data_IF_773357463426
#
_entry.id   IF_773357463426
#
_cell.length_a   1.000
_cell.length_b   1.000
_cell.length_c   1.000
_cell.angle_alpha   90.00
_cell.angle_beta   90.00
_cell.angle_gamma   90.00
#
_symmetry.space_group_name_H-M   'P 1'
#
loop_
_entity.id
_entity.type
_entity.pdbx_description
1 polymer ?
#
# COMPACT_ATOMS: atom_id res chain seq x y z
N UNK A 1 -23.20 -16.89 -1.15
CA UNK A 1 -22.19 -15.08 -1.46
C UNK A 1 -21.61 -14.53 -0.75
N UNK A 2 -20.36 -14.64 -0.70
CA UNK A 2 -19.67 -14.15 1.40
C UNK A 2 -19.38 -12.99 0.94
N UNK A 3 -20.16 -12.08 1.76
CA UNK A 3 -20.18 -10.66 1.89
C UNK A 3 -19.28 -10.25 3.03
N UNK A 4 -18.36 -9.09 2.59
CA UNK A 4 -17.69 -8.73 3.26
C UNK A 4 -18.33 -7.73 4.62
N UNK A 5 -19.28 -7.35 4.48
CA UNK A 5 -20.60 -6.58 5.94
C UNK A 5 -20.79 -7.76 6.31
N UNK A 6 -20.88 -9.03 6.22
CA UNK A 6 -21.33 -10.09 7.29
C UNK A 6 -20.05 -10.58 7.78
N UNK A 7 -18.76 -10.40 7.66
CA UNK A 7 -17.57 -10.30 8.49
C UNK A 7 -17.22 -9.11 9.39
N UNK A 8 -17.66 -8.03 8.68
CA UNK A 8 -17.41 -6.51 9.65
C UNK A 8 -18.41 -6.94 10.73
N UNK A 9 -19.67 -7.04 10.05
CA UNK A 9 -21.11 -7.31 11.05
C UNK A 9 -20.90 -8.62 12.38
N UNK A 10 -20.46 -9.67 11.97
CA UNK A 10 -20.43 -10.49 12.98
C UNK A 10 -19.19 -10.52 14.10
N UNK A 11 -18.20 -9.82 13.47
CA UNK A 11 -17.26 -9.58 14.51
C UNK A 11 -17.06 -8.29 15.63
N UNK A 12 -18.34 -7.87 15.34
CA UNK A 12 -18.43 -6.42 15.91
C UNK A 12 -17.65 -5.95 16.41
N UNK A 13 -16.70 -5.20 15.60
CA UNK A 13 -16.16 -3.84 14.87
C UNK A 13 -16.84 -2.96 15.15
N UNK A 14 -16.99 -1.99 16.54
CA UNK A 14 -17.64 -1.05 16.68
C UNK A 14 -17.18 0.77 16.01
N UNK A 15 -15.89 -0.14 14.91
CA UNK A 15 -15.55 1.41 14.45
C UNK A 15 -15.87 1.33 13.30
N UNK A 16 -16.24 2.98 12.84
CA UNK A 16 -16.37 3.38 11.35
C UNK A 16 -15.50 2.89 10.09
N UNK A 17 -15.89 2.27 9.43
CA UNK A 17 -15.47 2.04 8.02
C UNK A 17 -15.43 3.05 6.94
N UNK A 18 -13.97 3.72 6.88
CA UNK A 18 -13.42 5.08 6.73
C UNK A 18 -12.93 5.12 4.68
N UNK A 19 -12.68 3.68 4.66
CA UNK A 19 -12.22 3.16 3.24
C UNK A 19 -12.05 1.88 3.42
N UNK A 20 -11.98 1.08 2.26
CA UNK A 20 -12.04 0.04 2.07
C UNK A 20 -11.59 -0.36 0.46
N UNK A 21 -10.59 -0.49 0.64
CA UNK A 21 -9.59 -1.46 -1.13
C UNK A 21 -9.62 -3.18 -1.11
N UNK A 22 -10.05 -3.32 -2.28
CA UNK A 22 -9.60 -4.42 -2.99
C UNK A 22 -8.44 -4.46 -3.67
N UNK A 23 -7.40 -5.58 -3.15
CA UNK A 23 -6.05 -5.49 -4.44
C UNK A 23 -6.13 -6.66 -4.56
N UNK A 24 -6.33 -6.84 -5.85
CA UNK A 24 -6.32 -8.42 -7.05
C UNK A 24 -4.75 -8.65 -6.88
N UNK A 25 -5.13 -10.19 -6.70
CA UNK A 25 -3.83 -11.16 -6.80
C UNK A 25 -4.06 -12.65 -7.19
N UNK A 26 -3.43 -12.97 -7.97
CA UNK A 26 -3.55 -14.71 -8.70
C UNK A 26 -3.42 -15.66 -7.43
N UNK A 27 -2.75 -15.25 -6.73
CA UNK A 27 -2.50 -16.23 -5.64
C UNK A 27 -3.67 -15.96 -4.49
N UNK A 28 -3.71 -14.70 -3.81
CA UNK A 28 -4.63 -14.82 -2.55
C UNK A 28 -5.20 -13.20 -2.60
N UNK A 29 -6.31 -12.99 -2.89
CA UNK A 29 -7.16 -11.24 -2.94
C UNK A 29 -6.67 -11.07 -1.58
N UNK A 30 -6.62 -9.48 -1.65
CA UNK A 30 -6.73 -9.00 -0.13
C UNK A 30 -7.55 -7.44 -0.19
N UNK A 31 -7.95 -7.45 1.37
CA UNK A 31 -8.87 -6.49 1.22
C UNK A 31 -8.07 -5.42 2.38
N UNK A 32 -8.30 -4.46 1.93
CA UNK A 32 -7.27 -3.33 3.10
C UNK A 32 -8.53 -2.25 3.79
N UNK A 33 -9.11 -2.60 4.83
CA UNK A 33 -10.37 -1.88 5.19
C UNK A 33 -9.87 -1.35 6.44
N UNK A 34 -9.86 0.19 6.20
CA UNK A 34 -9.72 1.30 7.18
C UNK A 34 -10.83 1.77 7.88
N UNK A 35 -10.16 1.75 9.35
CA UNK A 35 -11.30 1.78 10.77
C UNK A 35 -10.63 3.25 11.29
N UNK A 36 -11.63 4.18 11.55
CA UNK A 36 -11.73 4.98 12.22
C UNK A 36 -10.97 5.08 13.32
N UNK A 37 -11.07 3.87 14.34
CA UNK A 37 -10.04 3.50 15.33
C UNK A 37 -10.23 2.26 15.65
N UNK A 38 -9.02 1.69 16.01
CA UNK A 38 -8.77 0.10 15.95
C UNK A 38 -8.10 0.14 16.72
N UNK A 39 -7.70 -0.41 17.97
CA UNK A 39 -7.25 -0.63 19.67
C UNK A 39 -6.02 -1.18 18.96
N UNK A 40 -5.59 -2.10 18.33
CA UNK A 40 -4.45 -2.81 18.17
C UNK A 40 -3.57 -2.03 17.26
N UNK A 41 -3.82 -1.14 16.60
CA UNK A 41 -3.55 -0.70 15.27
C UNK A 41 -3.30 -1.69 14.00
N UNK A 42 -3.39 -2.76 13.97
CA UNK A 42 -3.48 -3.29 12.82
C UNK A 42 -3.72 -4.64 13.29
N UNK A 43 -5.01 -4.98 12.57
CA UNK A 43 -5.46 -6.63 12.72
C UNK A 43 -5.30 -7.20 11.42
N UNK A 44 -5.19 -8.89 11.23
CA UNK A 44 -4.49 -9.51 10.04
C UNK A 44 -6.15 -10.39 9.76
N UNK A 45 -6.80 -10.80 8.90
CA UNK A 45 -7.20 -12.08 9.46
C UNK A 45 -7.23 -12.79 8.10
N UNK A 46 -7.25 -13.95 7.96
CA UNK A 46 -6.36 -14.92 6.76
C UNK A 46 -7.46 -15.78 6.70
N UNK A 47 -7.73 -16.45 5.67
CA UNK A 47 -8.82 -17.61 5.40
C UNK A 47 -7.72 -17.98 4.34
N UNK A 48 -8.25 -19.11 3.65
CA UNK A 48 -7.66 -20.15 2.60
C UNK A 48 -8.05 -19.55 1.09
N UNK A 49 -9.02 -18.54 1.28
CA UNK A 49 -9.40 -17.81 0.01
C UNK A 49 -8.84 -16.27 -0.37
N UNK A 50 -8.64 -15.32 1.05
CA UNK A 50 -8.61 -14.63 0.96
C UNK A 50 -7.83 -13.56 1.97
N UNK A 51 -6.86 -12.37 2.19
CA UNK A 51 -6.77 -11.96 3.35
C UNK A 51 -7.43 -10.98 3.42
N UNK A 52 -7.72 -10.22 4.80
CA UNK A 52 -8.41 -8.52 5.05
C UNK A 52 -6.87 -8.42 6.16
N UNK A 53 -6.93 -7.17 6.16
CA UNK A 53 -6.26 -6.08 7.17
C UNK A 53 -6.74 -5.38 7.44
N UNK A 54 -7.20 -5.09 8.66
CA UNK A 54 -7.98 -4.04 9.51
C UNK A 54 -7.45 -3.31 10.46
N UNK A 55 -6.61 -2.11 9.68
CA UNK A 55 -6.01 -1.15 9.75
C UNK A 55 -6.82 0.22 10.16
N UNK A 56 -6.31 0.65 11.47
CA UNK A 56 -6.65 2.26 12.23
C UNK A 56 -5.94 3.48 11.19
N UNK A 57 -6.88 4.01 10.85
CA UNK A 57 -6.48 5.29 10.03
C UNK A 57 -5.48 5.96 10.38
N UNK A 58 -5.34 6.32 11.45
CA UNK A 58 -3.86 6.88 11.87
C UNK A 58 -2.50 6.14 11.34
N UNK A 59 -2.85 4.77 11.60
CA UNK A 59 -1.44 4.30 11.69
C UNK A 59 -1.44 3.71 10.07
N UNK A 60 -2.29 3.81 9.27
CA UNK A 60 -1.84 4.09 7.75
C UNK A 60 -1.77 5.15 6.98
N UNK A 61 -2.08 6.63 7.81
CA UNK A 61 -1.41 7.79 7.88
C UNK A 61 0.18 8.25 8.27
N UNK A 62 0.13 7.13 9.07
CA UNK A 62 1.60 7.22 9.51
C UNK A 62 2.66 6.84 8.84
N UNK A 63 1.99 5.42 8.28
CA UNK A 63 3.55 4.86 7.63
C UNK A 63 3.21 5.28 6.19
N UNK A 64 2.42 6.28 5.84
CA UNK A 64 2.58 7.08 4.42
C UNK A 64 3.40 8.20 4.75
N UNK A 65 3.45 8.80 5.90
CA UNK A 65 4.19 9.89 5.47
C UNK A 65 5.29 9.88 6.28
N UNK A 66 5.59 8.78 7.00
CA UNK A 66 6.82 8.88 8.45
C UNK A 66 7.67 7.32 7.75
N UNK A 67 7.00 6.31 6.87
CA UNK A 67 7.18 4.91 7.09
C UNK A 67 7.48 4.33 8.58
N UNK A 68 6.61 4.31 9.45
CA UNK A 68 6.58 4.06 11.19
C UNK A 68 6.15 2.51 10.30
N UNK A 69 5.59 1.70 9.35
CA UNK A 69 5.40 -0.07 9.48
C UNK A 69 6.21 -0.57 8.30
N UNK A 70 7.33 0.52 8.00
CA UNK A 70 8.57 -0.03 7.22
C UNK A 70 7.71 0.01 5.58
N UNK A 71 6.54 0.99 5.80
CA UNK A 71 5.97 1.27 4.48
C UNK A 71 5.21 -0.13 3.97
N UNK A 72 5.14 -0.95 4.20
CA UNK A 72 4.22 -2.31 4.80
C UNK A 72 3.35 -2.09 4.26
N UNK A 73 1.92 -1.49 4.73
CA UNK A 73 0.63 -1.02 4.44
C UNK A 73 0.62 -0.35 3.52
N UNK A 74 1.74 1.15 3.20
CA UNK A 74 1.92 2.47 2.54
C UNK A 74 1.77 1.69 1.03
N UNK A 75 2.98 0.53 1.09
CA UNK A 75 3.14 0.03 0.02
C UNK A 75 1.96 -0.63 -1.07
N UNK A 76 0.93 -1.27 -0.01
CA UNK A 76 -0.35 -1.41 -1.08
C UNK A 76 -0.97 -0.22 -1.60
N UNK A 77 -1.09 1.03 -1.79
CA UNK A 77 -1.31 2.07 -2.27
C UNK A 77 -0.30 2.40 -3.45
N UNK A 78 0.18 1.77 -3.54
CA UNK A 78 1.69 1.28 -5.12
C UNK A 78 0.59 0.93 -5.69
N UNK A 79 -0.04 -0.10 -5.68
CA UNK A 79 -0.22 -1.37 -6.35
C UNK A 79 -1.38 -1.23 -6.72
N UNK A 80 -2.23 -1.81 -8.03
CA UNK A 80 -3.25 -1.97 -8.83
C UNK A 80 -4.18 -2.06 -7.30
N UNK A 81 -5.55 -1.62 -7.26
CA UNK A 81 -6.05 -1.85 -6.20
C UNK A 81 -7.50 -1.00 -6.62
N UNK A 82 -8.53 -1.67 -6.08
CA UNK A 82 -9.88 -0.83 -6.50
C UNK A 82 -10.60 -0.49 -5.27
N UNK A 83 -11.34 1.07 -5.14
CA UNK A 83 -11.51 1.30 -4.32
C UNK A 83 -13.04 1.15 -4.00
N UNK A 84 -13.74 0.23 -2.96
CA UNK A 84 -14.54 0.15 -2.82
C UNK A 84 -15.55 0.91 -2.16
N UNK A 85 -14.70 1.70 -1.15
CA UNK A 85 -15.05 3.04 -0.33
C UNK A 85 -14.15 4.08 -0.08
N UNK A 86 -14.69 5.29 0.64
CA UNK A 86 -13.57 6.13 1.26
C UNK A 86 -12.67 6.57 -0.20
N UNK A 87 -12.92 7.29 -1.65
CA UNK A 87 -12.21 7.28 -2.42
C UNK A 87 -11.08 8.78 -2.11
N UNK A 88 -12.13 9.84 -2.06
CA UNK A 88 -11.24 10.82 -1.59
C UNK A 88 -10.23 10.40 -0.69
N UNK A 89 -10.20 9.95 0.85
CA UNK A 89 -9.41 9.39 1.52
C UNK A 89 -8.28 8.70 0.51
N UNK A 90 -8.40 7.27 0.06
CA UNK A 90 -7.82 6.63 -0.69
C UNK A 90 -6.72 7.18 -1.46
N UNK A 91 -7.33 8.51 -2.25
CA UNK A 91 -6.66 9.43 -3.30
C UNK A 91 -5.76 9.89 -2.72
N UNK A 92 -6.21 10.89 -1.68
CA UNK A 92 -5.62 11.50 -1.28
C UNK A 92 -4.03 10.94 -0.23
N UNK A 93 -4.25 9.99 0.35
CA UNK A 93 -2.97 8.83 1.08
C UNK A 93 -2.33 8.54 -0.56
N UNK A 94 -2.59 8.24 -1.50
CA UNK A 94 -2.30 7.55 -2.26
C UNK A 94 -1.22 7.99 -3.04
N UNK A 95 -1.63 9.90 -3.24
CA UNK A 95 -0.76 11.04 -3.79
C UNK A 95 0.26 11.48 -2.65
N UNK A 96 -0.12 11.15 -1.65
CA UNK A 96 0.61 11.79 -0.63
C UNK A 96 2.12 11.16 -0.32
N UNK A 97 1.90 9.12 -0.89
CA UNK A 97 2.99 8.29 -0.34
C UNK A 97 3.87 8.47 -2.16
N UNK A 98 2.65 8.82 -3.17
CA UNK A 98 3.51 8.50 -4.21
C UNK A 98 4.61 10.06 -4.35
N UNK A 99 3.91 10.96 -3.43
CA UNK A 99 5.45 12.40 -3.54
C UNK A 99 6.59 11.98 -2.91
N UNK A 100 5.90 11.28 -1.63
CA UNK A 100 7.00 10.58 -0.59
C UNK A 100 7.89 9.83 -1.44
N UNK A 101 7.62 9.10 -1.81
CA UNK A 101 8.63 7.80 -2.66
C UNK A 101 9.45 8.90 -3.43
N UNK A 102 8.58 9.37 -4.84
CA UNK A 102 9.49 10.13 -5.72
C UNK A 102 10.67 10.92 -5.31
N UNK A 103 10.27 12.11 -3.53
CA UNK A 103 11.24 12.95 -2.88
C UNK A 103 12.48 12.09 -2.73
N UNK A 104 12.15 10.70 -1.97
CA UNK A 104 12.96 10.05 -1.61
C UNK A 104 14.00 9.59 -2.33
N UNK A 105 13.16 8.93 -3.48
CA UNK A 105 14.34 8.76 -4.46
C UNK A 105 15.45 9.19 -5.49
N UNK A 106 14.73 10.77 -5.71
CA UNK A 106 15.15 11.77 -6.37
C UNK A 106 16.36 12.12 -4.88
N UNK A 107 16.34 12.17 -4.07
CA UNK A 107 17.19 13.04 -2.96
C UNK A 107 18.58 11.64 -3.21
N UNK A 108 18.19 10.34 -2.86
CA UNK A 108 19.05 9.67 -3.00
C UNK A 108 19.47 9.37 -4.52
N UNK A 109 19.60 9.48 -5.81
CA UNK A 109 19.96 9.42 -7.17
C UNK A 109 20.69 10.71 -6.94
N UNK A 110 20.15 11.99 -5.93
CA UNK A 110 21.26 13.36 -6.05
C UNK A 110 22.32 12.89 -5.40
N UNK A 111 22.27 12.29 -4.37
CA UNK A 111 23.56 12.01 -3.06
C UNK A 111 24.63 11.06 -4.21
N UNK A 112 23.53 10.02 -4.83
CA UNK A 112 24.52 8.87 -5.60
C UNK A 112 25.46 9.66 -6.56
N UNK A 113 24.36 10.79 -7.59
CA UNK A 113 25.12 10.78 -8.60
C UNK A 113 26.43 12.25 -8.61
N UNK A 114 25.76 12.99 -7.46
CA UNK A 114 26.54 14.29 -7.16
C UNK A 114 25.94 15.25 -8.67
N UNK A 115 27.28 15.78 -8.84
CA UNK A 115 27.38 16.60 -10.13
C UNK A 115 26.16 16.12 -11.53
N UNK A 116 26.53 14.82 -11.72
CA UNK A 116 25.67 14.42 -12.56
C UNK A 116 24.24 14.21 -12.50
N UNK A 117 23.76 14.81 -11.88
CA UNK A 117 22.20 14.73 -11.19
C UNK A 117 21.76 15.54 -12.06
N UNK A 118 22.55 16.64 -12.56
CA UNK A 118 21.67 18.11 -12.88
C UNK A 118 20.92 17.34 -14.53
N UNK A 119 21.46 16.36 -15.26
CA UNK A 119 21.35 16.28 -16.44
C UNK A 119 20.52 14.79 -16.27
N UNK A 120 20.20 14.35 -14.90
CA UNK A 120 19.54 13.29 -15.09
C UNK A 120 18.25 12.90 -15.81
N UNK A 121 18.30 12.45 -16.84
CA UNK A 121 16.71 12.07 -17.14
C UNK A 121 16.01 10.63 -17.11
N UNK A 122 15.15 10.84 -16.11
CA UNK A 122 14.33 9.78 -15.38
C UNK A 122 13.38 9.79 -16.15
N UNK A 123 12.85 8.20 -16.82
CA UNK A 123 11.11 7.79 -16.79
C UNK A 123 10.83 7.81 -15.25
N UNK A 124 9.41 8.37 -15.24
CA UNK A 124 8.20 8.53 -13.97
C UNK A 124 8.28 6.93 -13.33
N UNK A 125 8.42 5.72 -14.23
CA UNK A 125 8.04 4.24 -13.96
C UNK A 125 9.45 4.05 -13.03
N UNK A 126 10.37 4.38 -13.25
CA UNK A 126 11.82 3.94 -12.08
C UNK A 126 10.97 4.07 -10.63
N UNK A 127 10.93 5.29 -10.71
CA UNK A 127 10.41 5.15 -8.98
C UNK A 127 9.41 4.08 -8.47
N UNK A 128 8.90 4.40 -9.42
CA UNK A 128 7.86 2.41 -8.16
C UNK A 128 8.59 1.45 -8.86
N UNK A 129 9.23 1.18 -9.52
CA UNK A 129 10.21 -0.06 -9.88
C UNK A 129 11.17 -0.06 -8.87
N UNK A 130 11.91 0.71 -8.75
CA UNK A 130 12.97 1.12 -7.67
C UNK A 130 12.65 0.93 -6.02
N UNK A 131 10.86 1.75 -5.60
CA UNK A 131 10.56 1.25 -4.34
C UNK A 131 10.23 0.06 -4.13
N UNK A 132 9.35 -0.56 -5.26
CA UNK A 132 9.52 -2.24 -5.33
C UNK A 132 10.26 -2.68 -4.95
N UNK A 133 11.78 -2.67 -6.11
CA UNK A 133 12.91 -3.72 -5.88
C UNK A 133 13.03 -3.53 -3.93
N UNK A 134 13.57 -2.11 -3.63
CA UNK A 134 14.38 -2.15 -2.08
C UNK A 134 13.03 -2.89 -1.24
N UNK A 135 11.70 -2.58 -1.42
CA UNK A 135 10.86 -3.55 -0.72
C UNK A 135 10.68 -5.23 -0.29
N UNK A 136 10.89 -5.71 -1.58
CA UNK A 136 10.92 -6.65 -1.72
C UNK A 136 12.79 -7.38 -1.01
N UNK A 137 13.44 -6.70 -1.45
CA UNK A 137 15.32 -6.77 -0.58
C UNK A 137 14.74 -6.91 0.75
N UNK A 138 14.15 -5.92 1.57
CA UNK A 138 13.62 -5.62 2.60
C UNK A 138 12.52 -6.81 3.56
N UNK A 139 11.49 -7.01 2.32
CA UNK A 139 10.68 -8.04 2.78
C UNK A 139 10.12 -9.05 2.00
N UNK A 140 10.85 -10.19 1.75
CA UNK A 140 10.53 -10.93 0.70
C UNK A 140 9.63 -11.89 0.99
N UNK A 141 8.73 -11.52 2.16
CA UNK A 141 7.75 -12.45 2.35
C UNK A 141 6.30 -11.45 1.32
N UNK A 142 6.48 -10.22 0.92
CA UNK A 142 5.52 -9.79 0.31
C UNK A 142 6.24 -9.85 -0.93
N UNK A 143 7.12 -10.26 -2.06
CA UNK A 143 7.81 -10.80 -2.68
C UNK A 143 7.12 -10.62 -3.81
N UNK A 144 5.86 -11.65 -3.41
CA UNK A 144 5.18 -12.23 -5.05
C UNK A 144 4.08 -11.26 -5.06
N UNK A 145 3.45 -10.52 -4.13
CA UNK A 145 2.05 -9.54 -4.26
C UNK A 145 3.03 -8.20 -4.94
N UNK A 146 4.30 -7.91 -4.25
CA UNK A 146 4.38 -6.93 -5.06
C UNK A 146 5.21 -7.02 -7.10
N UNK A 147 5.87 -7.96 -7.12
CA UNK A 147 6.33 -8.60 -8.49
C UNK A 147 5.37 -8.49 -9.27
N UNK A 148 4.36 -9.14 -9.05
CA UNK A 148 2.91 -9.01 -9.40
C UNK A 148 2.27 -8.12 -10.10
N UNK A 149 2.46 -6.86 -9.00
CA UNK A 149 1.71 -5.84 -9.49
C UNK A 149 2.48 -4.93 -10.46
N UNK A 150 3.85 -5.33 -10.28
CA UNK A 150 4.73 -4.84 -11.68
C UNK A 150 5.07 -5.67 -12.91
N UNK A 151 4.35 -6.58 -13.32
CA UNK A 151 4.31 -7.62 -14.06
C UNK A 151 3.27 -7.66 -15.18
N UNK A 152 2.11 -6.73 -14.25
CA UNK A 152 0.74 -6.03 -15.42
C UNK A 152 0.67 -4.65 -15.70
N UNK A 153 2.06 -4.27 -16.13
CA UNK A 153 2.14 -2.98 -16.12
C UNK A 153 2.39 -3.00 -18.20
N UNK A 154 2.69 -4.55 -18.27
CA UNK A 154 3.23 -4.56 -19.60
C UNK A 154 1.73 -5.44 -20.82
N UNK A 155 0.73 -5.19 -20.05
CA UNK A 155 -0.06 -5.47 -21.23
C UNK A 155 -1.00 -4.57 -21.19
#
# INVERSE_FOLDING_TARGET
MFSLESIIADKKIRADVEALLYLPSKKTPEYLVLLSKLRQGVKVERNERFRIYFVDKSVLVEDVVLGSYAEVLASRLLLRHEVLKGEELVHTLSKTYRREVVTQLLRDLVVEHKYAAVNLVIEPRYFLHEKVRRLVEVFPVIRSDLVEALADDHE
#
